data_IF_192083572849
#
_entry.id   IF_192083572849
#
_cell.length_a   1.000
_cell.length_b   1.000
_cell.length_c   1.000
_cell.angle_alpha   90.00
_cell.angle_beta   90.00
_cell.angle_gamma   90.00
#
_symmetry.space_group_name_H-M   'P 1'
#
loop_
_entity.id
_entity.type
_entity.pdbx_description
1 polymer ?
#
# COMPACT_ATOMS: atom_id res chain seq x y z
N UNK A 1 3.36 -9.47 19.97
CA UNK A 1 2.74 -8.42 19.63
C UNK A 1 1.44 -8.12 19.48
N UNK A 2 0.98 -6.87 19.87
CA UNK A 2 -0.46 -6.38 20.07
C UNK A 2 -0.88 -4.68 19.59
N UNK A 3 -1.94 -4.65 19.09
CA UNK A 3 -2.20 -3.30 17.63
C UNK A 3 -3.36 -3.26 18.61
N UNK A 4 -2.96 -1.65 19.46
CA UNK A 4 -3.71 -1.10 20.42
C UNK A 4 -4.81 -0.08 19.20
N UNK A 5 -4.35 0.32 18.65
CA UNK A 5 -4.79 1.38 17.61
C UNK A 5 -4.57 1.39 16.26
N UNK A 6 -5.08 1.64 14.97
CA UNK A 6 -4.71 2.03 13.73
C UNK A 6 -5.44 3.22 13.39
N UNK A 7 -4.43 4.50 13.43
CA UNK A 7 -5.34 5.78 13.14
C UNK A 7 -4.81 6.20 11.63
N UNK A 8 -5.81 7.38 11.48
CA UNK A 8 -5.36 7.89 9.79
C UNK A 8 -6.16 8.92 9.63
N UNK A 9 -6.27 9.74 8.64
CA UNK A 9 -7.04 10.70 8.24
C UNK A 9 -8.32 10.13 7.62
N UNK A 10 -9.77 10.32 8.32
CA UNK A 10 -11.05 10.01 8.16
C UNK A 10 -11.55 10.31 6.56
N UNK A 11 -11.18 11.10 5.71
CA UNK A 11 -11.49 11.76 4.58
C UNK A 11 -9.92 12.08 3.70
N UNK A 12 -9.97 11.75 2.54
CA UNK A 12 -8.91 12.40 1.48
C UNK A 12 -9.43 12.50 -0.29
N UNK A 13 -8.12 12.47 -0.67
CA UNK A 13 -8.64 12.68 -2.33
C UNK A 13 -7.78 11.59 -2.86
N UNK A 14 -7.93 11.58 -4.33
CA UNK A 14 -7.09 10.55 -5.24
C UNK A 14 -5.52 11.78 -5.62
N UNK A 15 -4.67 10.80 -5.40
CA UNK A 15 -3.24 11.10 -5.68
C UNK A 15 -2.18 12.19 -4.16
N UNK A 16 -3.10 12.08 -3.05
CA UNK A 16 -3.21 12.13 -1.68
C UNK A 16 -2.05 11.61 -1.60
N UNK A 17 -1.21 11.73 -0.39
CA UNK A 17 -0.10 11.18 0.55
C UNK A 17 -0.57 11.09 1.80
N UNK A 18 -1.65 10.09 2.14
CA UNK A 18 -2.04 9.95 3.79
C UNK A 18 -0.78 9.22 4.72
N UNK A 19 -0.85 9.39 5.98
CA UNK A 19 -0.04 8.93 6.85
C UNK A 19 -1.16 7.94 8.10
N UNK A 20 -0.63 6.81 8.02
CA UNK A 20 -1.63 5.98 8.93
C UNK A 20 -0.51 5.48 10.18
N UNK A 21 -0.89 5.69 11.53
CA UNK A 21 -0.32 5.32 12.42
C UNK A 21 -0.91 4.32 13.25
N UNK A 22 -0.18 3.28 13.25
CA UNK A 22 -0.62 1.61 14.13
C UNK A 22 0.37 1.73 15.36
N UNK A 23 -0.78 1.88 16.73
CA UNK A 23 -0.11 2.01 17.93
C UNK A 23 0.18 0.56 18.48
N UNK A 24 0.55 0.36 19.39
CA UNK A 24 0.97 -1.25 19.87
C UNK A 24 2.06 -1.50 21.03
N UNK A 25 2.08 -2.57 21.27
CA UNK A 25 3.15 -3.47 22.19
C UNK A 25 3.80 -4.57 21.52
N UNK A 26 5.04 -4.43 21.11
CA UNK A 26 5.82 -5.82 20.77
C UNK A 26 6.27 -7.22 22.37
N UNK A 27 5.28 -8.09 22.12
CA UNK A 27 6.32 -8.80 23.40
C UNK A 27 7.31 -9.90 22.95
N UNK A 28 8.39 -9.28 23.93
CA UNK A 28 9.72 -9.93 23.30
C UNK A 28 9.75 -11.04 23.44
N UNK A 29 10.28 -12.02 23.16
CA UNK A 29 10.22 -13.46 23.29
C UNK A 29 12.01 -14.06 22.50
N UNK A 30 12.58 -14.40 23.09
CA UNK A 30 13.94 -14.91 23.33
C UNK A 30 14.33 -15.22 21.90
N UNK A 31 13.61 -16.21 21.04
CA UNK A 31 13.38 -16.68 19.96
C UNK A 31 12.76 -15.45 18.50
N UNK A 32 12.65 -14.74 18.92
CA UNK A 32 12.04 -13.55 17.96
C UNK A 32 13.31 -13.34 17.03
N UNK A 33 13.58 -13.59 15.93
CA UNK A 33 14.28 -13.09 14.83
C UNK A 33 13.90 -12.04 13.63
N UNK A 34 12.58 -11.73 13.68
CA UNK A 34 11.76 -10.92 12.56
C UNK A 34 10.96 -10.36 13.15
N UNK A 35 10.33 -9.43 13.24
CA UNK A 35 8.54 -8.84 12.84
C UNK A 35 8.03 -7.84 11.85
N UNK A 36 7.09 -7.83 11.68
CA UNK A 36 6.41 -7.32 10.77
C UNK A 36 4.74 -6.87 11.24
N UNK A 37 4.69 -5.93 10.10
CA UNK A 37 3.38 -5.35 9.74
C UNK A 37 2.49 -5.35 8.86
N UNK A 38 1.40 -6.14 8.64
CA UNK A 38 0.70 -6.31 7.81
C UNK A 38 -0.42 -5.67 7.76
N UNK A 39 -0.60 -5.31 6.15
CA UNK A 39 -1.70 -4.09 5.56
C UNK A 39 -2.50 -5.34 5.06
N UNK A 40 -3.48 -4.74 4.63
CA UNK A 40 -4.61 -4.87 3.58
C UNK A 40 -5.01 -3.75 3.00
N UNK A 41 -4.33 -2.81 1.84
CA UNK A 41 -4.75 -1.57 1.00
C UNK A 41 -5.05 -2.03 -0.06
N UNK A 42 -5.97 -1.01 -0.18
CA UNK A 42 -7.31 -0.91 -1.90
C UNK A 42 -5.73 -1.33 -2.68
N UNK A 43 -6.27 -1.54 -4.15
CA UNK A 43 -5.20 -2.67 -5.04
C UNK A 43 -4.39 -1.33 -5.81
N UNK A 44 -4.75 -0.44 -6.06
CA UNK A 44 -4.73 0.89 -6.90
C UNK A 44 -3.93 2.08 -6.10
N UNK A 45 -3.98 1.64 -4.28
CA UNK A 45 -2.84 2.10 -3.55
C UNK A 45 -1.56 2.02 -3.24
N UNK A 46 -0.70 2.57 -3.20
CA UNK A 46 0.55 2.16 -2.71
C UNK A 46 1.12 2.74 -1.53
N UNK A 47 2.26 1.45 -0.91
CA UNK A 47 3.09 1.99 0.25
C UNK A 47 4.65 2.49 -0.12
N UNK A 48 4.42 3.88 0.36
CA UNK A 48 5.72 4.80 -0.16
C UNK A 48 6.83 4.65 0.88
N UNK A 49 6.02 4.51 2.19
CA UNK A 49 7.35 4.45 3.13
C UNK A 49 6.43 3.78 4.55
N UNK A 50 6.94 2.81 5.36
CA UNK A 50 6.71 2.35 6.60
C UNK A 50 7.66 2.19 7.41
N UNK A 51 7.66 2.92 8.36
CA UNK A 51 8.60 2.89 10.04
C UNK A 51 8.11 2.81 11.01
N UNK A 52 9.02 2.06 11.69
CA UNK A 52 8.85 1.64 12.88
C UNK A 52 9.62 2.32 13.98
N UNK A 53 9.03 3.00 15.01
CA UNK A 53 9.62 4.36 15.59
C UNK A 53 9.46 3.31 17.68
N UNK A 54 11.08 3.38 17.97
CA UNK A 54 11.94 2.53 18.99
C UNK A 54 12.35 3.74 19.51
N UNK A 55 11.25 4.53 20.70
CA UNK A 55 11.86 5.61 21.52
C UNK A 55 11.57 6.59 20.52
N UNK A 56 12.91 7.13 20.24
CA UNK A 56 13.50 8.08 19.48
C UNK A 56 13.95 7.61 17.94
N UNK A 57 14.26 6.39 17.74
CA UNK A 57 14.21 5.97 16.88
C UNK A 57 13.88 5.28 15.44
N UNK A 58 13.80 5.83 14.45
CA UNK A 58 12.86 5.09 13.47
C UNK A 58 13.60 3.74 12.69
N UNK A 59 13.53 3.08 12.13
CA UNK A 59 13.84 1.78 11.40
C UNK A 59 12.45 1.75 10.41
N UNK A 60 13.29 1.26 8.94
CA UNK A 60 12.38 1.12 7.75
C UNK A 60 11.90 -0.17 8.00
N UNK A 61 10.91 -0.34 7.96
CA UNK A 61 10.04 -2.12 7.51
C UNK A 61 10.19 -2.23 6.16
N UNK A 62 11.10 -3.09 5.63
CA UNK A 62 11.48 -3.87 4.27
C UNK A 62 10.32 -4.84 3.55
N UNK A 63 9.65 -4.18 2.73
CA UNK A 63 8.63 -5.07 2.10
C UNK A 63 9.45 -6.63 1.99
N UNK A 64 8.32 -7.38 2.24
CA UNK A 64 8.73 -8.77 2.58
C UNK A 64 7.50 -9.93 1.72
N UNK A 65 7.77 -9.70 0.32
CA UNK A 65 7.29 -10.78 -0.84
C UNK A 65 6.54 -12.18 0.10
N UNK A 66 7.44 -12.71 0.47
CA UNK A 66 7.49 -14.32 0.71
C UNK A 66 6.14 -13.94 2.02
N UNK A 67 6.11 -13.26 3.12
CA UNK A 67 4.90 -13.00 4.12
C UNK A 67 4.09 -12.40 3.66
N UNK A 68 4.25 -11.79 2.65
CA UNK A 68 2.75 -10.95 1.71
C UNK A 68 1.80 -12.24 1.00
N UNK A 69 2.69 -12.95 0.66
CA UNK A 69 2.53 -14.51 -0.06
C UNK A 69 0.99 -15.68 0.72
N UNK A 70 1.53 -15.00 2.51
CA UNK A 70 0.73 -16.05 3.48
C UNK A 70 -0.89 -15.47 3.82
N UNK A 71 -0.67 -14.24 2.88
CA UNK A 71 -2.47 -13.35 3.45
C UNK A 71 -3.32 -13.52 2.21
N UNK A 72 -4.72 -14.06 2.69
CA UNK A 72 -5.62 -13.44 1.54
C UNK A 72 -6.43 -11.94 1.92
N UNK A 73 -5.87 -11.23 0.92
CA UNK A 73 -7.03 -9.98 0.68
C UNK A 73 -8.36 -10.03 0.80
N UNK A 74 -9.30 -8.96 0.96
CA UNK A 74 -10.61 -8.96 0.46
C UNK A 74 -10.41 -8.47 -1.14
N UNK A 75 -11.74 -9.24 -1.69
CA UNK A 75 -11.63 -8.14 -2.83
C UNK A 75 -11.41 -6.73 -3.48
N UNK A 76 -10.68 -6.35 -4.18
CA UNK A 76 -10.53 -5.06 -4.70
C UNK A 76 -9.01 -4.45 -3.30
N UNK A 77 -8.59 -5.73 -2.74
CA UNK A 77 -7.34 -4.98 -1.89
C UNK A 77 -6.33 -6.01 -2.14
N UNK A 78 -5.44 -5.66 -1.82
CA UNK A 78 -3.70 -6.17 -2.01
C UNK A 78 -3.21 -6.15 -0.59
N UNK A 79 -2.24 -7.00 -0.31
CA UNK A 79 -1.42 -7.42 0.89
C UNK A 79 -0.44 -6.70 0.67
N UNK A 80 0.01 -5.62 1.41
CA UNK A 80 1.71 -5.31 1.68
C UNK A 80 2.32 -5.80 3.58
N UNK A 81 3.28 -6.55 3.18
CA UNK A 81 3.87 -6.77 4.67
C UNK A 81 5.29 -6.35 4.44
N UNK A 82 5.54 -5.53 5.91
CA UNK A 82 7.26 -4.55 5.96
C UNK A 82 7.65 -5.89 6.97
N UNK A 83 8.77 -5.75 7.60
CA UNK A 83 9.31 -6.58 7.94
C UNK A 83 10.34 -6.08 8.73
N UNK A 84 11.02 -5.88 9.97
CA UNK A 84 12.55 -5.45 10.36
C UNK A 84 12.78 -6.56 11.37
N UNK A 85 13.94 -6.82 11.38
CA UNK A 85 15.23 -7.18 12.55
C UNK A 85 14.87 -6.26 13.57
N UNK A 86 14.87 -5.55 13.63
CA UNK A 86 15.23 -4.53 14.42
C UNK A 86 14.07 -4.47 15.75
N UNK A 87 14.39 -4.52 16.87
CA UNK A 87 12.71 -4.88 17.87
C UNK A 87 12.25 -3.69 18.14
N UNK A 88 10.98 -3.99 17.83
CA UNK A 88 9.81 -2.97 17.44
C UNK A 88 9.32 -2.51 18.81
N UNK A 89 8.76 -0.98 18.10
CA UNK A 89 8.40 0.29 19.19
C UNK A 89 7.18 0.15 19.08
N UNK A 90 6.52 0.80 20.22
CA UNK A 90 4.95 1.49 20.08
C UNK A 90 4.37 2.13 19.43
N UNK A 91 5.15 2.51 18.16
CA UNK A 91 4.34 2.82 17.30
C UNK A 91 4.68 2.69 15.68
N UNK A 92 4.06 2.43 14.68
CA UNK A 92 4.77 2.30 13.59
C UNK A 92 3.81 3.58 12.04
N UNK A 93 4.55 3.84 11.50
CA UNK A 93 3.92 4.91 10.77
C UNK A 93 4.10 4.76 9.10
N UNK A 94 2.75 4.92 8.40
CA UNK A 94 3.11 3.99 7.23
C UNK A 94 2.33 5.13 6.18
N UNK A 95 3.09 5.39 5.38
CA UNK A 95 2.99 6.30 4.19
C UNK A 95 2.10 5.89 3.28
N UNK A 96 0.72 6.54 2.54
CA UNK A 96 0.52 6.04 1.86
C UNK A 96 0.34 7.29 0.46
N UNK A 97 0.16 5.91 -0.61
CA UNK A 97 -0.27 6.91 -1.85
C UNK A 97 -1.62 6.20 -1.83
N UNK A 98 -2.66 7.37 -2.21
CA UNK A 98 -4.16 7.27 -2.26
C UNK A 98 -3.99 7.07 -3.64
N UNK A 99 -4.66 6.09 -4.24
CA UNK A 99 -4.83 5.50 -5.65
C UNK A 99 -5.54 6.45 -6.49
N UNK A 100 -6.15 6.04 -7.25
CA UNK A 100 -7.24 6.69 -8.70
C UNK A 100 -8.52 6.03 -8.24
N UNK A 101 -9.33 6.89 -8.64
CA UNK A 101 -10.94 5.94 -8.51
C UNK A 101 -11.40 5.98 -9.96
N UNK A 102 -12.31 4.95 -10.00
CA UNK A 102 -13.14 4.95 -11.03
C UNK A 102 -14.18 6.23 -10.88
N UNK A 103 -14.84 6.60 -12.24
CA UNK A 103 -15.87 7.59 -12.04
C UNK A 103 -15.20 9.30 -12.60
N UNK A 104 -16.73 10.24 -11.83
CA UNK A 104 -16.47 11.44 -12.49
C UNK A 104 -16.00 12.23 -11.12
N UNK A 105 -15.24 13.31 -11.31
CA UNK A 105 -14.65 14.34 -9.90
C UNK A 105 -15.87 14.23 -9.45
N UNK A 106 -15.38 14.50 -8.14
CA UNK A 106 -16.60 14.38 -6.92
C UNK A 106 -17.24 13.45 -6.32
N UNK A 107 -17.09 12.32 -6.99
CA UNK A 107 -17.16 10.66 -6.97
C UNK A 107 -16.67 10.34 -5.35
N UNK A 108 -17.26 9.87 -4.86
CA UNK A 108 -16.52 9.11 -3.02
C UNK A 108 -16.82 8.16 -3.32
N UNK A 109 -15.81 7.51 -2.62
CA UNK A 109 -15.59 5.94 -2.45
C UNK A 109 -15.17 5.60 -1.03
N UNK A 110 -15.50 4.84 -0.33
CA UNK A 110 -15.00 4.38 1.33
C UNK A 110 -14.17 3.16 1.18
N UNK A 111 -13.18 3.18 2.00
CA UNK A 111 -11.94 2.26 1.51
C UNK A 111 -11.73 1.78 3.05
N UNK A 112 -11.78 0.35 3.22
CA UNK A 112 -11.47 -0.03 4.84
C UNK A 112 -9.93 -0.67 4.81
N UNK A 113 -8.97 0.32 4.90
CA UNK A 113 -7.73 -0.58 5.72
C UNK A 113 -7.43 -1.10 6.82
N UNK A 114 -6.80 -2.80 6.41
CA UNK A 114 -6.99 -3.22 8.18
C UNK A 114 -5.25 -3.84 8.01
N UNK A 115 -4.80 -3.62 9.40
CA UNK A 115 -3.40 -3.88 9.91
C UNK A 115 -3.43 -5.32 10.69
N UNK A 116 -2.59 -5.76 10.94
CA UNK A 116 -2.20 -6.89 11.65
C UNK A 116 -0.74 -6.78 11.82
N UNK A 117 -0.66 -7.58 12.59
CA UNK A 117 0.76 -7.76 13.53
C UNK A 117 1.67 -9.25 13.51
N UNK A 118 2.83 -9.52 12.93
CA UNK A 118 3.15 -10.88 13.35
C UNK A 118 4.57 -10.74 13.28
N UNK A 119 5.12 -11.91 13.77
CA UNK A 119 6.90 -11.84 13.93
C UNK A 119 7.01 -13.44 13.51
N UNK A 120 8.37 -13.76 13.15
CA UNK A 120 9.25 -14.97 12.81
C UNK A 120 9.54 -15.44 14.43
N UNK A 121 9.62 -16.22 14.82
CA UNK A 121 10.12 -17.12 15.90
C UNK A 121 10.40 -18.83 15.55
N UNK A 122 11.77 -18.92 15.46
CA UNK A 122 12.69 -20.61 15.15
C UNK A 122 12.35 -20.70 13.98
N UNK A 123 12.29 -19.23 12.78
CA UNK A 123 11.87 -19.58 11.72
C UNK A 123 10.85 -19.79 11.00
N UNK A 124 9.68 -19.79 11.97
CA UNK A 124 8.69 -19.82 11.66
C UNK A 124 7.78 -19.09 12.06
N UNK A 125 6.97 -17.77 10.65
CA UNK A 125 6.06 -16.78 10.69
C UNK A 125 4.96 -17.66 11.57
N UNK A 126 4.41 -15.96 12.26
CA UNK A 126 3.24 -16.16 12.88
C UNK A 126 2.76 -15.01 13.01
N UNK A 127 1.00 -15.01 12.87
CA UNK A 127 0.34 -13.72 13.28
C UNK A 127 0.01 -13.58 14.60
N UNK A 128 0.64 -12.52 15.10
CA UNK A 128 0.35 -12.12 16.79
C UNK A 128 -0.60 -11.55 17.25
N UNK A 129 -0.79 -10.76 16.06
CA UNK A 129 -2.37 -10.06 16.38
C UNK A 129 -2.87 -9.21 15.14
N UNK A 130 -4.38 -9.65 15.08
CA UNK A 130 -4.72 -11.34 15.66
C UNK A 130 -3.95 -12.42 15.48
N UNK A 131 -4.05 -12.90 16.60
CA UNK A 131 -3.65 -14.35 16.51
C UNK A 131 -3.98 -15.18 15.37
N UNK A 132 -2.82 -16.05 14.53
CA UNK A 132 -3.23 -16.93 13.89
C UNK A 132 -3.81 -16.50 12.98
N UNK A 133 -4.25 -15.24 12.48
CA UNK A 133 -4.94 -14.97 11.46
C UNK A 133 -4.27 -14.47 10.32
N UNK A 134 -4.80 -14.86 9.26
CA UNK A 134 -4.12 -14.78 7.43
C UNK A 134 -4.77 -14.47 6.70
N UNK A 135 -6.00 -14.51 7.00
CA UNK A 135 -7.72 -14.18 6.19
C UNK A 135 -8.09 -12.37 6.63
N UNK A 136 -7.83 -11.41 6.01
CA UNK A 136 -8.30 -10.10 5.99
C UNK A 136 -9.92 -10.47 6.49
N UNK A 137 -10.41 -11.46 6.06
CA UNK A 137 -11.99 -11.12 5.96
C UNK A 137 -12.62 -11.49 7.73
N UNK A 138 -11.70 -12.21 8.15
CA UNK A 138 -11.68 -12.70 9.50
C UNK A 138 -11.04 -11.19 10.75
N UNK A 139 -10.46 -10.31 10.10
CA UNK A 139 -10.13 -9.30 10.73
C UNK A 139 -11.06 -8.14 10.93
N UNK A 140 -11.87 -8.25 12.06
CA UNK A 140 -12.96 -7.41 12.04
C UNK A 140 -12.84 -6.24 13.18
N UNK A 141 -12.02 -6.54 14.31
CA UNK A 141 -12.43 -5.56 15.35
C UNK A 141 -11.52 -4.45 15.20
N UNK A 142 -12.42 -3.16 15.52
CA UNK A 142 -12.29 -1.90 15.20
C UNK A 142 -10.48 -1.48 15.64
N UNK A 143 -10.19 -1.75 16.41
CA UNK A 143 -8.72 -1.51 16.36
C UNK A 143 -7.88 -1.96 15.73
N UNK A 144 -8.04 -2.73 14.82
CA UNK A 144 -7.36 -3.15 13.39
C UNK A 144 -7.79 -2.41 12.01
N UNK A 145 -9.15 -1.42 12.33
CA UNK A 145 -9.45 -1.03 10.68
C UNK A 145 -9.43 0.05 10.89
N UNK A 146 -9.37 1.30 9.96
CA UNK A 146 -9.17 2.29 9.63
C UNK A 146 -10.07 2.85 8.56
N UNK A 147 -11.31 2.94 8.12
CA UNK A 147 -11.92 3.61 7.19
C UNK A 147 -12.04 5.01 6.76
N UNK A 148 -11.64 4.97 5.35
CA UNK A 148 -11.19 6.62 4.79
C UNK A 148 -12.12 6.73 3.58
N UNK A 149 -12.99 8.09 3.65
CA UNK A 149 -13.69 8.63 2.68
C UNK A 149 -13.14 8.90 1.09
N UNK A 150 -13.03 8.39 0.52
CA UNK A 150 -11.61 9.19 -0.89
C UNK A 150 -12.63 9.89 -1.88
N UNK A 151 -12.52 11.49 -1.85
CA UNK A 151 -13.30 12.52 -3.14
C UNK A 151 -12.27 12.29 -4.13
N UNK A 152 -12.89 12.05 -5.34
CA UNK A 152 -12.24 12.15 -6.75
C UNK A 152 -11.98 13.38 -7.10
N UNK A 153 -10.98 13.45 -7.06
CA UNK A 153 -10.22 15.30 -7.52
C UNK A 153 -10.50 14.84 -8.80
N UNK A 154 -10.09 16.67 -9.74
CA UNK A 154 -9.72 16.68 -11.01
C UNK A 154 -7.99 16.22 -11.20
N UNK A 155 -8.18 14.82 -11.98
CA UNK A 155 -6.99 14.58 -12.27
C UNK A 155 -6.25 15.70 -13.40
N UNK A 156 -5.36 16.05 -13.04
CA UNK A 156 -4.34 16.92 -13.85
C UNK A 156 -3.56 15.93 -15.02
N UNK A 157 -3.66 14.70 -15.01
CA UNK A 157 -3.22 13.47 -15.51
C UNK A 157 -4.38 12.83 -15.94
N UNK A 158 -3.20 11.97 -17.14
CA UNK A 158 -4.13 11.05 -17.59
C UNK A 158 -4.19 9.21 -16.49
N UNK A 159 -5.82 9.08 -17.42
CA UNK A 159 -6.25 8.21 -15.93
C UNK A 159 -5.46 6.80 -17.19
N UNK A 160 -4.93 6.23 -16.62
CA UNK A 160 -4.70 4.60 -16.66
C UNK A 160 -5.10 3.85 -15.56
N UNK A 161 -6.10 3.02 -16.08
CA UNK A 161 -7.33 2.05 -15.96
C UNK A 161 -6.74 0.82 -15.03
N UNK A 162 -6.21 0.29 -15.92
CA UNK A 162 -4.58 -0.87 -15.76
C UNK A 162 -4.07 -0.97 -14.56
N UNK A 163 -3.87 -1.28 -13.16
CA UNK A 163 -2.32 -0.86 -12.32
C UNK A 163 -1.37 -1.40 -12.63
N UNK A 164 -1.12 -2.75 -13.72
CA UNK A 164 0.40 -2.93 -14.26
C UNK A 164 0.41 -2.05 -15.27
N UNK A 165 -0.33 -1.27 -15.94
CA UNK A 165 0.05 -0.52 -16.95
C UNK A 165 0.50 0.38 -16.43
N UNK A 166 -0.35 1.26 -15.46
CA UNK A 166 0.22 2.52 -14.79
C UNK A 166 1.84 2.20 -14.42
N UNK A 167 1.92 1.53 -13.56
CA UNK A 167 3.46 1.06 -12.95
C UNK A 167 4.25 1.30 -14.11
N UNK A 168 4.06 0.41 -15.13
CA UNK A 168 5.08 0.52 -16.44
C UNK A 168 5.36 2.13 -17.07
N UNK A 169 4.41 2.40 -17.11
CA UNK A 169 4.11 3.54 -17.42
C UNK A 169 5.28 4.64 -16.51
N UNK A 170 4.83 4.70 -15.22
CA UNK A 170 5.43 5.28 -14.10
C UNK A 170 6.39 4.85 -14.21
N UNK A 171 7.06 3.39 -13.98
CA UNK A 171 8.52 3.30 -14.17
C UNK A 171 9.50 3.93 -15.18
N UNK A 172 8.70 4.30 -16.41
CA UNK A 172 9.00 4.73 -17.55
C UNK A 172 9.08 6.02 -17.35
N UNK A 173 8.56 6.94 -17.14
CA UNK A 173 8.46 8.57 -16.73
C UNK A 173 9.40 8.74 -15.82
N UNK A 174 10.17 7.55 -14.84
CA UNK A 174 10.55 8.02 -13.63
C UNK A 174 9.89 9.08 -12.20
N UNK A 175 8.75 8.57 -12.26
CA UNK A 175 7.50 9.35 -11.82
C UNK A 175 7.19 8.26 -10.35
N UNK A 176 7.22 9.16 -9.21
CA UNK A 176 6.49 8.31 -7.92
C UNK A 176 5.05 8.13 -7.97
N UNK A 177 4.49 6.83 -7.26
CA UNK A 177 3.22 6.83 -7.88
C UNK A 177 1.54 7.60 -7.01
N UNK A 178 2.59 8.61 -6.54
CA UNK A 178 1.75 10.04 -6.25
C UNK A 178 1.33 10.88 -7.15
N UNK A 179 2.62 10.71 -7.99
CA UNK A 179 2.46 11.90 -8.97
C UNK A 179 1.51 11.96 -10.24
N UNK A 180 0.76 13.36 -10.36
CA UNK A 180 0.25 12.80 -11.71
C UNK A 180 0.73 12.82 -13.14
N UNK A 181 0.13 11.50 -14.11
CA UNK A 181 0.49 11.21 -15.12
C UNK A 181 0.59 12.50 -16.26
N UNK A 182 1.19 13.80 -16.09
CA UNK A 182 0.41 14.68 -16.91
C UNK A 182 0.47 14.67 -18.34
N UNK A 183 -0.26 15.20 -19.34
CA UNK A 183 -0.08 15.60 -20.61
C UNK A 183 1.41 15.98 -21.20
N UNK A 184 2.09 16.66 -20.50
CA UNK A 184 3.47 16.68 -20.70
C UNK A 184 4.10 15.57 -21.01
N UNK A 185 3.90 14.86 -19.79
CA UNK A 185 4.76 13.57 -19.21
C UNK A 185 4.47 12.80 -20.27
N UNK A 186 3.66 12.27 -20.91
CA UNK A 186 3.13 11.71 -22.13
C UNK A 186 3.39 12.12 -23.43
N UNK A 187 3.96 13.39 -23.86
CA UNK A 187 4.66 13.77 -24.88
C UNK A 187 5.85 13.45 -25.06
N UNK A 188 6.59 12.89 -23.72
CA UNK A 188 8.20 12.74 -23.52
C UNK A 188 8.30 11.45 -23.42
N UNK A 189 7.28 10.68 -23.52
CA UNK A 189 7.66 9.15 -23.53
C UNK A 189 7.48 8.81 -25.11
N UNK A 190 8.74 8.13 -25.09
CA UNK A 190 8.75 7.14 -26.77
C UNK A 190 9.05 5.85 -26.66
N UNK A 191 9.02 5.61 -25.78
CA UNK A 191 9.89 4.25 -25.42
C UNK A 191 8.81 3.20 -24.26
N UNK A 192 7.85 2.39 -24.44
CA UNK A 192 7.28 1.64 -22.89
C UNK A 192 7.67 0.20 -23.20
N UNK A 193 8.62 0.01 -22.21
CA UNK A 193 8.62 -1.66 -21.96
C UNK A 193 7.42 -1.92 -20.97
N UNK A 194 6.45 -3.33 -21.68
CA UNK A 194 5.28 -3.63 -19.98
C UNK A 194 5.86 -5.26 -19.94
N UNK A 195 6.83 -5.98 -21.27
CA UNK A 195 6.52 -7.44 -21.19
C UNK A 195 6.23 -8.05 -19.60
N UNK A 196 5.18 -8.72 -20.08
CA UNK A 196 5.22 -10.01 -18.92
C UNK A 196 4.65 -9.50 -17.72
N UNK A 197 3.85 -8.22 -18.06
CA UNK A 197 3.17 -7.52 -16.90
C UNK A 197 1.40 -7.65 -16.75
N UNK A 198 0.81 -9.08 -17.28
CA UNK A 198 -0.53 -9.47 -17.19
C UNK A 198 -1.60 -8.11 -17.25
N UNK A 199 -1.11 -7.21 -18.30
CA UNK A 199 -2.15 -6.10 -18.79
C UNK A 199 -3.28 -6.56 -19.38
N UNK A 200 -4.32 -6.13 -18.67
CA UNK A 200 -5.40 -6.33 -19.35
C UNK A 200 -6.42 -5.16 -20.23
N UNK A 201 -6.17 -4.29 -19.77
CA UNK A 201 -6.61 -2.40 -20.19
C UNK A 201 -5.51 -2.21 -20.52
N UNK A 202 -6.05 -1.26 -22.12
CA UNK A 202 -4.63 -0.68 -22.39
C UNK A 202 -5.15 1.20 -22.84
N UNK A 203 -6.51 1.23 -22.15
CA UNK A 203 -7.23 2.14 -22.13
C UNK A 203 -6.17 3.59 -21.53
N UNK A 204 -6.02 4.78 -21.95
CA UNK A 204 -5.02 5.66 -21.34
C UNK A 204 -3.89 5.69 -22.15
N UNK A 205 -3.32 4.90 -22.98
CA UNK A 205 -1.82 4.78 -23.73
C UNK A 205 -2.63 5.59 -25.34
N UNK A 206 -3.91 6.34 -25.41
CA UNK A 206 -4.26 6.93 -26.97
C UNK A 206 -3.70 8.27 -26.44
N UNK A 207 -3.14 8.63 -25.55
CA UNK A 207 -2.73 10.05 -24.76
C UNK A 207 -1.26 10.18 -24.82
N UNK A 208 -0.19 9.01 -25.37
CA UNK A 208 0.82 8.70 -25.19
C UNK A 208 1.66 9.06 -26.82
N UNK A 209 1.28 9.87 -27.60
CA UNK A 209 1.20 10.40 -29.20
C UNK A 209 2.31 10.10 -29.57
N UNK A 210 3.57 10.37 -28.62
CA UNK A 210 4.98 10.04 -28.93
C UNK A 210 5.67 8.88 -28.73
N UNK A 211 4.75 7.89 -28.34
CA UNK A 211 5.66 6.39 -28.19
C UNK A 211 5.65 6.06 -29.65
N UNK A 212 6.43 5.39 -30.33
CA UNK A 212 7.52 4.87 -31.20
C UNK A 212 7.16 3.09 -30.64
N UNK A 213 8.01 2.78 -29.16
CA UNK A 213 8.49 1.62 -29.35
C UNK A 213 7.80 1.06 -28.22
N UNK A 214 6.85 0.23 -28.28
CA UNK A 214 6.01 -0.57 -27.30
C UNK A 214 6.50 -2.14 -27.05
#
# INVERSE_FOLDING_TARGET
MTISSLQGPDTSETGAIINLTITGQGTESSNTTEYGLILQIPEHWEVISANVSVMITQYPLKENLAIESLYSPQPGYKVWAGTTTERYGVLATVSLCVGNLPGNEGDMENYVIKAMAGASRSGTWCTDDPQDVFDFAAVTKSKYLKSITVTKTFDQGIFIPDPNLESAIREALETGPCDPITQDMAHILTTLNAESRAIFDLSGLEYFLNLTDL
#
